data_IF_490273371580
#
_entry.id   IF_490273371580
#
_cell.length_a   1.000
_cell.length_b   1.000
_cell.length_c   1.000
_cell.angle_alpha   90.00
_cell.angle_beta   90.00
_cell.angle_gamma   90.00
#
_symmetry.space_group_name_H-M   'P 1'
#
loop_
_entity.id
_entity.type
_entity.pdbx_description
1 polymer ?
#
# COMPACT_ATOMS: atom_id res chain seq x y z
N UNK A 1 8.55 -1.58 -9.82
CA UNK A 1 7.53 -1.41 -9.56
C UNK A 1 6.24 -2.44 -9.95
N UNK A 2 6.19 -2.64 -11.45
CA UNK A 2 6.06 -3.58 -12.20
C UNK A 2 5.91 -4.93 -11.01
N UNK A 3 6.50 -5.88 -10.86
CA UNK A 3 6.55 -6.51 -10.33
C UNK A 3 6.05 -7.07 -8.52
N UNK A 4 5.59 -5.73 -8.07
CA UNK A 4 5.10 -5.48 -6.97
C UNK A 4 3.71 -5.94 -7.27
N UNK A 5 3.09 -4.90 -8.10
CA UNK A 5 1.85 -4.88 -8.96
C UNK A 5 1.47 -5.96 -9.66
N UNK A 6 2.40 -7.16 -10.29
CA UNK A 6 2.13 -8.67 -10.30
C UNK A 6 1.59 -9.50 -9.29
N UNK A 7 2.53 -9.45 -8.04
CA UNK A 7 3.04 -9.97 -7.10
C UNK A 7 1.25 -9.89 -6.39
N UNK A 8 1.28 -8.57 -6.14
CA UNK A 8 -0.60 -8.06 -5.65
C UNK A 8 -1.88 -8.59 -6.28
N UNK A 9 -1.38 -8.50 -7.95
CA UNK A 9 -2.74 -9.05 -8.30
C UNK A 9 -2.33 -10.65 -8.26
N UNK A 10 -1.38 -11.27 -8.01
CA UNK A 10 -1.67 -12.63 -8.02
C UNK A 10 -1.77 -13.21 -6.18
N UNK A 11 -1.89 -12.11 -5.55
CA UNK A 11 -2.37 -12.02 -4.06
C UNK A 11 -3.93 -11.86 -4.19
N UNK A 12 -4.66 -10.96 -4.94
CA UNK A 12 -5.80 -10.87 -5.40
C UNK A 12 -6.81 -12.43 -6.04
N UNK A 13 -5.89 -12.66 -7.13
CA UNK A 13 -6.32 -13.56 -8.14
C UNK A 13 -6.42 -15.57 -7.31
N UNK A 14 -5.62 -15.44 -6.42
CA UNK A 14 -5.31 -16.47 -6.07
C UNK A 14 -5.86 -16.23 -3.92
N UNK A 15 -6.45 -15.58 -4.17
CA UNK A 15 -7.33 -15.06 -2.45
C UNK A 15 -6.06 -15.56 -1.37
N UNK A 16 -5.33 -14.94 -1.44
CA UNK A 16 -3.54 -15.44 -0.41
C UNK A 16 -3.35 -14.64 0.31
N UNK A 17 -2.64 -14.79 1.57
CA UNK A 17 -2.24 -13.88 2.42
C UNK A 17 -1.03 -12.98 1.85
N UNK A 18 -1.02 -11.88 2.02
CA UNK A 18 0.52 -11.12 1.61
C UNK A 18 0.82 -9.96 2.63
N UNK A 19 1.96 -9.76 2.81
CA UNK A 19 2.69 -8.62 3.60
C UNK A 19 3.51 -7.56 2.51
N UNK A 20 3.18 -6.23 2.94
CA UNK A 20 3.89 -5.14 1.74
C UNK A 20 4.35 -4.84 2.96
N UNK A 21 5.77 -4.55 3.03
CA UNK A 21 6.45 -3.47 4.19
C UNK A 21 7.34 -2.56 3.59
N UNK A 22 7.80 -1.51 4.00
CA UNK A 22 8.54 -0.83 3.61
C UNK A 22 9.03 0.54 4.35
N UNK A 23 9.61 1.33 4.61
CA UNK A 23 10.07 2.61 5.19
C UNK A 23 9.55 4.07 5.14
N UNK A 24 9.02 4.37 5.97
CA UNK A 24 8.36 5.59 5.84
C UNK A 24 8.37 6.35 4.42
N UNK A 25 8.13 7.08 3.60
CA UNK A 25 7.89 7.18 2.17
C UNK A 25 8.18 6.86 1.10
N UNK A 26 8.33 5.01 1.34
CA UNK A 26 8.56 4.36 -0.07
C UNK A 26 7.70 4.32 -1.10
N UNK A 27 6.46 5.00 -0.60
CA UNK A 27 5.74 4.69 -1.69
C UNK A 27 4.45 3.44 -1.67
N UNK A 28 4.37 3.15 -0.01
CA UNK A 28 3.39 1.63 0.08
C UNK A 28 1.77 2.08 -0.07
N UNK A 29 1.28 3.37 0.16
CA UNK A 29 0.06 3.72 0.58
C UNK A 29 -0.45 3.63 -1.34
N UNK A 30 0.48 4.54 -2.46
CA UNK A 30 0.82 4.74 -3.75
C UNK A 30 0.88 3.45 -4.72
N UNK A 31 1.41 2.47 -3.96
CA UNK A 31 1.54 0.66 -5.03
C UNK A 31 0.12 0.51 -4.51
N UNK A 32 -0.48 0.57 -3.18
CA UNK A 32 -2.13 0.17 -3.12
C UNK A 32 -3.05 0.54 -3.92
N UNK A 33 -2.71 2.23 -3.98
CA UNK A 33 -3.97 2.80 -4.82
C UNK A 33 -3.66 2.24 -6.20
N UNK A 34 -2.07 2.26 -6.52
CA UNK A 34 -2.26 1.73 -8.05
C UNK A 34 -2.89 -0.02 -8.22
N UNK A 35 -2.66 -0.59 -7.64
CA UNK A 35 -3.15 -2.21 -7.43
C UNK A 35 -4.21 -1.99 -7.57
N UNK A 36 -5.27 -1.43 -6.61
CA UNK A 36 -6.50 -1.15 -7.09
C UNK A 36 -6.85 -0.59 -7.71
N UNK A 37 -6.69 0.46 -8.73
CA UNK A 37 -7.21 0.87 -10.00
C UNK A 37 -7.11 0.14 -11.32
N UNK A 38 -6.22 -1.14 -10.59
CA UNK A 38 -5.37 -2.09 -11.75
C UNK A 38 -6.54 -3.45 -11.98
N UNK A 39 -7.82 -3.66 -10.44
CA UNK A 39 -8.56 -4.29 -10.50
C UNK A 39 -9.39 -4.64 -11.25
N UNK A 40 -10.81 -5.25 -11.34
CA UNK A 40 -11.73 -5.01 -12.25
C UNK A 40 -12.80 -4.86 -11.22
N UNK A 41 -13.25 -4.18 -11.25
CA UNK A 41 -14.71 -4.07 -10.04
C UNK A 41 -15.77 -4.55 -9.94
N UNK A 42 -16.02 -5.65 -11.29
CA UNK A 42 -16.66 -6.40 -11.77
C UNK A 42 -16.25 -7.65 -11.36
N UNK A 43 -14.95 -8.23 -10.39
CA UNK A 43 -14.56 -9.37 -10.35
C UNK A 43 -14.11 -9.07 -8.84
N UNK A 44 -13.84 -8.34 -8.38
CA UNK A 44 -12.60 -7.86 -6.75
C UNK A 44 -13.99 -6.66 -6.27
N UNK A 45 -14.27 -7.03 -4.54
CA UNK A 45 -14.21 -6.27 -3.93
C UNK A 45 -13.26 -6.02 -3.32
N UNK A 46 -12.44 -4.42 -3.06
CA UNK A 46 -11.56 -4.21 -2.47
C UNK A 46 -12.31 -3.13 -1.38
N UNK A 47 -11.91 -3.94 0.17
CA UNK A 47 -12.18 -3.43 1.50
C UNK A 47 -11.12 -2.66 1.97
N UNK A 48 -10.35 -1.30 2.41
CA UNK A 48 -9.70 -0.96 2.94
C UNK A 48 -9.55 -0.40 4.01
N UNK A 49 -8.62 -1.01 5.08
CA UNK A 49 -8.58 -0.60 6.81
C UNK A 49 -7.49 0.64 6.76
N UNK A 50 -7.13 1.55 7.46
CA UNK A 50 -6.07 2.00 8.06
C UNK A 50 -6.72 3.12 9.23
N UNK A 51 -6.51 2.22 10.00
CA UNK A 51 -6.66 2.79 11.95
C UNK A 51 -5.43 2.67 12.32
N UNK A 52 -4.94 3.47 13.11
CA UNK A 52 -4.08 3.16 14.37
C UNK A 52 -3.80 2.58 15.45
N UNK A 53 -5.02 2.03 15.95
CA UNK A 53 -5.76 0.75 16.74
C UNK A 53 -6.90 0.02 16.19
N UNK A 54 -6.45 -0.50 15.69
CA UNK A 54 -7.22 -1.60 14.67
C UNK A 54 -7.67 -2.84 15.75
N UNK A 55 -8.52 -2.85 16.56
CA UNK A 55 -9.16 -4.15 17.31
C UNK A 55 -10.05 -4.95 16.94
N UNK A 56 -9.77 -5.96 16.89
CA UNK A 56 -10.82 -7.01 16.10
C UNK A 56 -12.05 -6.55 15.93
N UNK A 57 -12.56 -6.10 17.17
CA UNK A 57 -14.39 -5.34 16.53
C UNK A 57 -14.03 -4.47 15.87
N UNK A 58 -13.17 -3.29 15.96
CA UNK A 58 -13.32 -2.62 14.77
C UNK A 58 -12.70 -2.73 13.08
N UNK A 59 -12.24 -3.76 13.17
CA UNK A 59 -11.81 -4.47 11.92
C UNK A 59 -13.11 -5.08 11.62
N UNK A 60 -13.98 -5.98 12.01
CA UNK A 60 -15.25 -6.36 11.23
C UNK A 60 -16.06 -5.09 11.19
N UNK A 61 -16.31 -4.60 12.15
CA UNK A 61 -17.36 -2.98 11.90
C UNK A 61 -16.66 -2.71 10.50
N UNK A 62 -15.72 -1.77 10.01
CA UNK A 62 -15.35 -1.46 8.87
C UNK A 62 -15.06 -2.14 7.96
N UNK A 63 -15.16 -3.17 7.83
CA UNK A 63 -15.71 -4.36 6.42
C UNK A 63 -16.97 -4.90 6.87
N UNK A 64 -17.86 -4.68 7.55
CA UNK A 64 -18.95 -4.89 7.37
C UNK A 64 -19.90 -3.57 6.68
N UNK A 65 -19.39 -2.07 7.31
CA UNK A 65 -19.61 -0.81 6.52
C UNK A 65 -19.42 -1.34 5.56
N UNK A 66 -18.36 -1.16 4.93
CA UNK A 66 -18.02 -0.91 3.22
C UNK A 66 -18.37 -2.01 2.70
N UNK A 67 -19.25 -3.39 3.11
CA UNK A 67 -19.98 -3.66 2.41
C UNK A 67 -21.95 -3.54 2.58
N UNK A 68 -21.98 -2.42 2.90
CA UNK A 68 -23.38 -1.60 3.30
C UNK A 68 -24.53 -2.30 4.45
N UNK A 69 -23.49 -3.04 5.48
CA UNK A 69 -24.07 -3.55 6.22
C UNK A 69 -24.14 -3.24 7.88
N UNK A 70 -24.82 -2.82 8.63
CA UNK A 70 -24.77 -2.58 10.22
C UNK A 70 -24.08 -4.15 10.59
N UNK A 71 -23.02 -3.54 11.42
CA UNK A 71 -22.23 -4.58 11.87
C UNK A 71 -22.99 -4.71 13.43
N UNK A 72 -23.14 -6.05 13.98
CA UNK A 72 -24.07 -6.86 15.14
C UNK A 72 -22.96 -6.12 16.12
N UNK A 73 -23.66 -6.02 17.39
CA UNK A 73 -22.97 -5.68 18.80
C UNK A 73 -21.76 -6.11 19.08
N UNK A 74 -21.54 -7.67 19.16
CA UNK A 74 -20.96 -8.72 19.80
C UNK A 74 -19.75 -8.66 18.95
N UNK A 75 -18.36 -9.08 19.11
CA UNK A 75 -17.44 -9.39 17.69
C UNK A 75 -17.58 -10.93 17.25
N UNK A 76 -18.02 -11.92 18.49
CA UNK A 76 -18.41 -13.52 17.31
C UNK A 76 -19.41 -13.07 16.38
N UNK A 77 -20.45 -12.26 16.92
CA UNK A 77 -21.39 -12.57 15.94
C UNK A 77 -21.05 -11.51 14.45
N UNK A 78 -20.25 -10.77 14.33
CA UNK A 78 -19.97 -9.33 13.81
C UNK A 78 -18.96 -10.81 12.73
N UNK A 79 -18.28 -11.46 13.47
CA UNK A 79 -17.83 -12.24 12.78
C UNK A 79 -18.25 -13.29 11.78
N UNK A 80 -19.00 -13.77 12.29
CA UNK A 80 -20.08 -14.84 11.27
C UNK A 80 -20.64 -13.88 10.64
N UNK A 81 -21.48 -12.79 10.57
CA UNK A 81 -21.95 -11.88 10.01
C UNK A 81 -20.71 -11.78 8.77
N UNK A 82 -19.72 -11.21 8.64
CA UNK A 82 -18.26 -11.62 7.96
C UNK A 82 -18.26 -12.07 6.84
N UNK A 83 -18.25 -13.46 7.25
CA UNK A 83 -17.78 -14.92 6.68
C UNK A 83 -18.88 -14.91 5.69
N UNK A 84 -20.60 -14.44 6.51
CA UNK A 84 -21.55 -15.03 5.53
C UNK A 84 -21.81 -13.82 4.23
N UNK A 85 -21.54 -12.74 4.63
CA UNK A 85 -21.43 -11.52 3.35
C UNK A 85 -20.21 -12.18 2.32
N UNK A 86 -19.32 -12.83 2.81
CA UNK A 86 -18.12 -13.01 1.89
C UNK A 86 -18.65 -14.13 1.08
N UNK A 87 -19.41 -14.59 1.96
CA UNK A 87 -19.91 -16.58 1.25
C UNK A 87 -20.84 -16.10 -0.15
N UNK A 88 -21.82 -14.93 0.43
CA UNK A 88 -22.65 -14.65 -0.54
C UNK A 88 -22.16 -13.67 -2.10
N UNK A 89 -21.53 -12.94 -1.21
CA UNK A 89 -20.45 -11.87 -2.40
C UNK A 89 -19.44 -13.12 -3.25
N UNK A 90 -18.94 -14.39 -3.02
CA UNK A 90 -18.36 -15.28 -4.22
C UNK A 90 -19.02 -16.68 -4.41
N UNK A 91 -20.35 -16.47 -3.86
CA UNK A 91 -20.75 -17.83 -4.49
C UNK A 91 -22.07 -17.38 -5.31
N UNK A 92 -22.80 -16.26 -5.20
CA UNK A 92 -24.01 -15.76 -5.52
C UNK A 92 -23.59 -14.71 -6.67
N UNK A 93 -22.41 -13.47 -6.17
CA UNK A 93 -22.31 -12.54 -7.47
C UNK A 93 -20.79 -13.00 -8.01
N UNK A 94 -20.15 -13.99 -7.96
CA UNK A 94 -18.88 -14.01 -8.36
C UNK A 94 -17.35 -13.34 -8.22
N UNK A 95 -17.56 -12.20 -7.30
CA UNK A 95 -17.14 -10.71 -6.59
C UNK A 95 -16.41 -11.82 -5.45
N UNK A 96 -14.91 -11.72 -5.68
CA UNK A 96 -13.50 -11.96 -4.50
C UNK A 96 -13.39 -10.89 -3.74
N UNK A 97 -13.40 -11.05 -2.49
CA UNK A 97 -12.86 -9.58 -1.43
C UNK A 97 -11.66 -9.41 -1.74
N UNK A 98 -11.26 -8.44 -1.40
CA UNK A 98 -9.62 -7.96 -1.23
C UNK A 98 -9.64 -6.91 -0.15
N UNK A 99 -8.93 -7.53 1.08
CA UNK A 99 -8.99 -6.56 2.30
C UNK A 99 -7.23 -6.36 2.41
N UNK A 100 -7.19 -4.93 2.40
CA UNK A 100 -5.85 -4.14 2.45
C UNK A 100 -6.52 -3.26 3.67
N UNK A 101 -4.97 -3.57 4.66
CA UNK A 101 -5.12 -3.28 6.29
C UNK A 101 -3.80 -2.29 6.15
N UNK A 102 -3.70 -1.28 5.85
CA UNK A 102 -2.40 -0.45 6.41
C UNK A 102 -2.60 0.01 7.60
N UNK A 103 -1.29 0.60 7.72
CA UNK A 103 -0.62 1.20 8.94
C UNK A 103 -0.59 -0.20 10.28
N UNK A 104 -0.44 -1.29 9.18
CA UNK A 104 -0.22 -2.78 9.97
C UNK A 104 0.89 -3.19 11.08
N UNK A 105 1.69 -2.68 10.77
CA UNK A 105 2.54 -2.38 12.00
C UNK A 105 2.03 -1.91 13.33
N UNK A 106 0.79 -1.25 13.22
CA UNK A 106 0.35 -0.71 14.82
C UNK A 106 -0.63 -1.77 15.15
N UNK A 107 -0.79 -3.02 14.56
CA UNK A 107 -1.59 -4.23 15.16
C UNK A 107 -1.01 -5.29 16.14
N UNK A 108 -1.85 -5.00 17.31
CA UNK A 108 -1.65 -5.75 18.42
C UNK A 108 -1.47 -7.38 18.11
N UNK A 109 -1.10 -8.18 19.59
CA UNK A 109 -0.99 -9.35 19.29
C UNK A 109 -2.35 -10.36 19.26
N UNK A 110 -3.52 -9.46 19.66
CA UNK A 110 -4.61 -10.19 19.59
C UNK A 110 -5.55 -9.79 18.55
N UNK A 111 -4.95 -8.79 17.13
CA UNK A 111 -5.39 -8.84 16.08
C UNK A 111 -4.39 -9.66 15.25
N UNK A 112 -3.32 -9.83 15.19
CA UNK A 112 -2.86 -10.80 14.65
C UNK A 112 -3.12 -12.19 14.62
N UNK A 113 -2.95 -12.59 15.73
CA UNK A 113 -4.36 -14.03 16.05
C UNK A 113 -5.42 -14.08 15.40
N UNK A 114 -6.15 -12.76 15.50
CA UNK A 114 -7.74 -13.13 14.76
C UNK A 114 -7.39 -12.73 13.10
N UNK A 115 -6.56 -12.39 12.46
CA UNK A 115 -6.05 -12.24 11.41
C UNK A 115 -5.60 -13.99 10.73
N UNK A 116 -5.27 -14.82 11.97
CA UNK A 116 -4.92 -16.09 11.39
C UNK A 116 -6.47 -16.79 11.48
N UNK A 117 -6.94 -16.43 12.85
CA UNK A 117 -8.63 -17.03 12.22
C UNK A 117 -9.54 -16.67 11.64
N UNK A 118 -9.26 -15.55 10.91
CA UNK A 118 -10.01 -14.70 9.35
C UNK A 118 -9.72 -15.96 8.08
N UNK A 119 -8.31 -15.98 8.32
CA UNK A 119 -7.82 -17.34 6.96
C UNK A 119 -8.39 -18.28 7.15
N UNK A 120 -8.96 -19.09 8.10
CA UNK A 120 -9.10 -20.68 8.86
C UNK A 120 -10.47 -20.73 8.42
N UNK A 121 -10.53 -21.21 6.75
CA UNK A 121 -12.14 -20.91 6.09
C UNK A 121 -11.98 -22.75 5.68
N UNK A 122 -13.13 -23.56 5.52
CA UNK A 122 -13.12 -24.81 5.26
C UNK A 122 -12.32 -25.90 5.31
N UNK A 123 -11.67 -25.82 6.78
CA UNK A 123 -10.74 -26.34 7.40
C UNK A 123 -9.32 -26.64 6.57
N UNK A 124 -8.99 -25.01 6.57
CA UNK A 124 -7.78 -24.77 5.55
C UNK A 124 -7.64 -25.16 4.04
N UNK A 125 -8.69 -25.42 3.99
CA UNK A 125 -8.67 -25.74 1.83
C UNK A 125 -8.41 -24.67 1.31
N UNK A 126 -9.36 -23.68 1.90
CA UNK A 126 -9.39 -21.96 0.81
C UNK A 126 -9.34 -21.07 1.68
N UNK A 127 -8.82 -19.91 1.10
CA UNK A 127 -9.03 -18.50 2.20
C UNK A 127 -10.21 -18.17 1.24
N UNK A 128 -11.24 -17.64 2.34
CA UNK A 128 -12.71 -16.96 2.57
C UNK A 128 -11.98 -15.63 1.41
N UNK A 129 -11.03 -14.89 1.76
CA UNK A 129 -10.90 -13.55 0.58
C UNK A 129 -8.99 -13.66 0.71
N UNK A 130 -8.84 -11.95 0.10
CA UNK A 130 -7.26 -12.06 -0.14
C UNK A 130 -6.92 -11.36 0.95
N UNK A 131 -6.05 -11.09 1.96
CA UNK A 131 -5.41 -9.92 2.83
C UNK A 131 -4.12 -9.96 2.87
N UNK A 132 -3.74 -8.40 2.45
CA UNK A 132 -2.92 -7.48 2.10
C UNK A 132 -2.56 -6.93 3.71
N UNK A 133 -1.20 -7.23 4.60
CA UNK A 133 -1.21 -6.35 5.47
C UNK A 133 0.13 -5.33 4.95
N UNK A 134 -0.15 -3.98 5.15
CA UNK A 134 0.99 -2.79 4.68
C UNK A 134 0.91 -2.21 5.79
N UNK A 135 2.37 -1.95 5.98
CA UNK A 135 3.04 -1.77 7.06
C UNK A 135 4.48 -1.46 7.23
N UNK A 136 5.61 -0.33 8.36
CA UNK A 136 6.46 -0.60 7.96
C UNK A 136 7.46 -1.51 8.27
N UNK A 137 8.82 -1.58 7.85
CA UNK A 137 9.64 -3.05 8.02
C UNK A 137 9.89 -3.41 9.59
N UNK A 138 9.04 -2.94 10.62
CA UNK A 138 9.02 -3.41 11.87
C UNK A 138 8.02 -4.92 12.02
N UNK A 139 7.04 -4.72 10.80
CA UNK A 139 5.98 -5.45 10.98
C UNK A 139 6.95 -7.07 11.04
N UNK A 140 7.41 -7.12 10.27
CA UNK A 140 7.82 -8.12 9.52
C UNK A 140 8.67 -8.62 10.56
N UNK A 141 9.52 -7.79 11.51
CA UNK A 141 10.47 -8.33 12.43
C UNK A 141 9.57 -8.81 13.38
N UNK A 142 8.67 -8.25 13.77
CA UNK A 142 7.51 -8.66 14.74
C UNK A 142 6.95 -10.32 14.63
N UNK A 143 6.78 -10.12 13.02
CA UNK A 143 6.27 -11.55 12.39
C UNK A 143 7.22 -12.68 12.76
N UNK A 144 8.55 -12.09 13.03
CA UNK A 144 9.25 -13.12 12.79
C UNK A 144 9.56 -14.00 14.50
N UNK A 145 9.17 -13.33 15.05
CA UNK A 145 9.03 -13.74 16.45
C UNK A 145 8.57 -14.84 16.82
N UNK A 146 8.42 -15.76 17.54
CA UNK A 146 8.27 -17.25 18.14
C UNK A 146 6.72 -16.86 18.69
N UNK A 147 6.35 -16.43 19.02
CA UNK A 147 5.03 -15.59 19.42
C UNK A 147 3.50 -15.68 18.05
N UNK A 148 4.31 -14.93 16.81
CA UNK A 148 4.02 -15.39 15.60
C UNK A 148 4.06 -16.29 14.64
N UNK A 149 4.73 -17.39 14.90
CA UNK A 149 5.16 -18.39 14.10
C UNK A 149 4.06 -18.78 12.99
N UNK A 150 2.86 -19.08 13.87
CA UNK A 150 1.39 -19.94 13.32
C UNK A 150 0.75 -18.65 12.38
N UNK A 151 0.98 -17.59 12.73
CA UNK A 151 0.14 -16.40 11.35
C UNK A 151 1.49 -16.21 10.14
N UNK A 152 2.82 -16.26 10.73
CA UNK A 152 3.87 -16.42 9.57
C UNK A 152 4.10 -17.77 8.42
N UNK A 153 3.37 -18.71 9.34
CA UNK A 153 3.16 -19.62 8.19
C UNK A 153 1.78 -19.74 7.40
N UNK A 154 1.75 -18.72 7.48
CA UNK A 154 -0.20 -18.74 6.54
C UNK A 154 0.15 -17.10 5.26
N UNK A 155 1.75 -16.70 5.70
CA UNK A 155 2.23 -15.61 4.48
C UNK A 155 2.42 -16.07 3.45
N UNK A 156 1.79 -16.54 2.07
CA UNK A 156 2.02 -16.63 1.08
C UNK A 156 2.81 -15.59 0.79
N UNK A 157 3.27 -14.35 0.43
CA UNK A 157 3.75 -13.65 -0.29
C UNK A 157 4.21 -12.44 0.49
N UNK A 158 5.81 -12.08 0.54
CA UNK A 158 6.10 -11.21 1.31
C UNK A 158 7.18 -9.85 0.48
N UNK A 159 6.87 -9.19 0.61
CA UNK A 159 7.42 -8.50 -0.23
C UNK A 159 7.72 -6.73 0.74
N UNK A 160 9.12 -5.98 0.13
CA UNK A 160 9.86 -4.86 1.00
C UNK A 160 9.92 -3.85 0.07
N UNK A 161 9.33 -2.53 0.22
CA UNK A 161 9.13 -1.61 -0.80
C UNK A 161 10.55 -1.21 -0.35
N UNK A 162 11.46 -0.64 -0.93
CA UNK A 162 12.94 -0.29 -0.96
C UNK A 162 12.74 1.59 -1.52
N UNK A 163 13.67 2.05 -1.15
CA UNK A 163 14.15 3.37 -1.58
C UNK A 163 14.09 2.95 -3.13
N UNK A 164 13.89 4.00 -4.12
CA UNK A 164 14.06 4.23 -5.42
C UNK A 164 15.61 4.41 -5.87
N UNK A 165 16.43 3.35 -6.58
CA UNK A 165 17.63 3.74 -7.35
C UNK A 165 17.45 4.84 -7.97
N UNK A 166 18.50 5.47 -8.67
CA UNK A 166 18.62 6.81 -9.41
C UNK A 166 17.71 6.26 -10.59
N UNK A 167 17.65 5.52 -11.50
CA UNK A 167 17.15 5.08 -12.40
C UNK A 167 15.51 5.24 -12.38
N UNK A 168 15.36 4.14 -10.89
CA UNK A 168 14.08 4.40 -11.07
C UNK A 168 13.24 5.58 -10.05
N UNK A 169 14.29 6.53 -9.52
CA UNK A 169 13.92 8.02 -8.90
C UNK A 169 13.45 8.82 -10.22
N UNK A 170 14.34 9.20 -11.26
CA UNK A 170 13.80 9.53 -12.76
C UNK A 170 12.88 8.55 -13.59
N UNK A 171 12.08 6.94 -13.80
CA UNK A 171 11.25 7.23 -14.29
C UNK A 171 9.97 7.45 -13.60
N UNK A 172 10.54 7.34 -12.04
CA UNK A 172 9.01 7.78 -11.16
C UNK A 172 8.47 9.27 -11.10
N UNK A 173 9.58 10.50 -11.31
CA UNK A 173 9.53 11.69 -11.98
C UNK A 173 8.77 11.72 -13.19
N UNK A 174 9.20 11.49 -14.20
CA UNK A 174 8.65 10.88 -15.30
C UNK A 174 7.25 10.64 -15.89
N UNK A 175 7.14 9.26 -15.11
CA UNK A 175 5.69 9.29 -15.14
C UNK A 175 4.85 10.00 -14.29
N UNK A 176 5.15 10.33 -12.61
CA UNK A 176 4.34 11.46 -12.66
C UNK A 176 4.21 12.79 -13.56
N UNK A 177 4.89 13.58 -14.02
CA UNK A 177 4.86 14.37 -14.98
C UNK A 177 4.06 13.44 -16.53
N UNK A 178 4.00 12.35 -16.98
CA UNK A 178 3.46 12.04 -17.69
C UNK A 178 1.63 12.20 -17.73
N UNK A 179 1.54 11.30 -16.13
CA UNK A 179 0.45 11.24 -15.93
C UNK A 179 -0.39 12.90 -15.65
N UNK A 180 0.46 14.01 -15.49
CA UNK A 180 0.09 14.95 -15.67
C UNK A 180 -0.60 15.59 -17.18
N UNK A 181 -0.13 14.79 -18.24
CA UNK A 181 0.01 15.47 -19.98
C UNK A 181 1.41 16.44 -20.26
N UNK A 182 2.08 16.26 -19.07
CA UNK A 182 3.36 16.98 -19.50
C UNK A 182 4.45 16.11 -19.82
N UNK A 183 4.76 16.12 -21.43
CA UNK A 183 5.96 15.36 -22.16
C UNK A 183 6.90 16.24 -22.84
N UNK A 184 7.28 17.42 -22.33
CA UNK A 184 8.38 18.03 -22.24
C UNK A 184 9.25 17.72 -21.09
N UNK A 185 10.57 18.00 -21.48
CA UNK A 185 11.41 17.85 -20.33
C UNK A 185 11.56 18.77 -19.47
N UNK A 186 11.30 18.61 -18.41
CA UNK A 186 10.97 19.94 -17.23
C UNK A 186 12.17 19.78 -16.33
N UNK A 187 12.92 18.60 -16.26
CA UNK A 187 14.16 18.43 -15.17
C UNK A 187 15.31 18.03 -15.98
N UNK A 188 16.08 18.28 -16.16
CA UNK A 188 17.52 17.94 -16.93
C UNK A 188 18.70 16.54 -16.55
N UNK A 189 19.20 15.93 -16.67
CA UNK A 189 19.47 14.45 -16.26
C UNK A 189 20.29 14.67 -14.81
N UNK A 190 21.11 16.34 -15.33
CA UNK A 190 21.98 16.38 -13.16
C UNK A 190 21.10 17.18 -12.32
N UNK A 191 19.30 16.99 -12.73
CA UNK A 191 18.74 18.22 -11.58
C UNK A 191 18.57 16.93 -11.38
N UNK A 192 18.06 15.78 -11.94
CA UNK A 192 17.73 14.26 -11.33
C UNK A 192 18.49 13.79 -10.38
N UNK A 193 20.02 13.49 -10.86
CA UNK A 193 20.65 13.15 -10.17
C UNK A 193 21.18 13.61 -9.10
N UNK A 194 20.85 15.30 -8.53
CA UNK A 194 20.98 15.98 -7.37
C UNK A 194 19.39 15.82 -6.64
N UNK A 195 18.30 15.61 -7.44
CA UNK A 195 17.01 14.97 -6.35
C UNK A 195 17.01 13.63 -6.13
N UNK A 196 17.88 12.63 -7.04
CA UNK A 196 18.16 11.48 -6.24
C UNK A 196 18.99 11.74 -4.76
N UNK A 197 20.04 12.24 -5.13
CA UNK A 197 21.14 12.59 -4.14
C UNK A 197 20.51 12.95 -2.54
N UNK A 198 19.85 14.25 -2.65
CA UNK A 198 19.40 13.93 -1.32
C UNK A 198 17.96 13.68 -1.21
N UNK A 199 17.41 13.14 -1.82
CA UNK A 199 15.98 12.34 -1.52
C UNK A 199 16.68 11.32 -0.99
N UNK A 200 17.61 10.39 -1.49
CA UNK A 200 18.07 9.41 -0.97
C UNK A 200 17.21 8.07 -1.46
N UNK A 201 16.34 8.44 -2.68
CA UNK A 201 15.40 7.41 -3.44
C UNK A 201 13.98 7.29 -2.41
N UNK A 202 13.49 8.16 -1.97
CA UNK A 202 12.95 8.17 -0.83
C UNK A 202 11.27 8.76 -1.28
N UNK A 203 10.54 8.26 -1.92
CA UNK A 203 9.31 9.16 -2.71
C UNK A 203 8.89 10.25 -2.08
N UNK A 204 8.48 10.11 -1.16
CA UNK A 204 8.08 11.11 -0.89
C UNK A 204 8.92 12.54 -0.18
N UNK A 205 10.11 12.52 -0.32
CA UNK A 205 11.42 13.48 -0.03
C UNK A 205 11.07 14.13 -1.88
N UNK A 206 10.89 12.88 -2.67
CA UNK A 206 11.26 12.81 -3.62
C UNK A 206 10.03 14.24 -4.18
N UNK A 207 8.65 14.10 -4.49
CA UNK A 207 8.16 14.64 -4.38
C UNK A 207 7.90 15.75 -3.65
N UNK A 208 8.31 16.10 -2.51
CA UNK A 208 8.73 17.55 -2.10
C UNK A 208 10.11 18.44 -3.04
N UNK A 209 11.00 17.93 -2.82
CA UNK A 209 11.70 18.52 -4.10
C UNK A 209 11.14 18.84 -5.39
N UNK A 210 10.64 18.01 -5.62
CA UNK A 210 10.12 18.42 -7.23
C UNK A 210 9.21 19.35 -7.45
N UNK A 211 8.17 19.09 -6.06
CA UNK A 211 7.14 20.58 -6.05
C UNK A 211 7.75 21.75 -6.07
N UNK A 212 8.56 21.88 -4.92
CA UNK A 212 9.36 23.26 -4.49
C UNK A 212 9.68 23.58 -5.76
N UNK A 213 10.45 22.90 -6.71
CA UNK A 213 11.32 23.05 -7.86
C UNK A 213 10.35 23.37 -8.94
N UNK A 214 9.31 22.74 -9.22
CA UNK A 214 8.15 23.44 -9.88
C UNK A 214 7.81 24.97 -9.45
N UNK A 215 7.51 24.80 -8.45
CA UNK A 215 6.88 26.52 -7.74
C UNK A 215 8.08 27.24 -8.17
N UNK A 216 8.96 27.12 -7.89
CA UNK A 216 10.49 27.92 -8.03
C UNK A 216 10.50 28.40 -9.76
N UNK A 217 10.55 27.59 -10.23
CA UNK A 217 10.76 27.81 -12.20
C UNK A 217 9.09 28.10 -12.40
N UNK A 218 8.24 28.12 -12.01
CA UNK A 218 7.07 28.89 -12.42
C UNK A 218 7.15 30.20 -11.91
N UNK A 219 7.73 30.65 -10.74
CA UNK A 219 7.80 31.90 -10.56
C UNK A 219 8.12 32.80 -10.54
N UNK A 220 10.11 31.83 -11.25
CA UNK A 220 11.13 33.00 -12.41
C UNK A 220 10.95 32.72 -13.95
N UNK A 221 9.96 31.94 -14.40
CA UNK A 221 9.23 31.98 -15.64
C UNK A 221 10.59 31.12 -16.46
N UNK A 222 11.06 29.89 -15.63
CA UNK A 222 11.98 28.90 -16.34
C UNK A 222 11.06 27.58 -16.49
N UNK A 223 10.81 27.22 -17.84
CA UNK A 223 10.43 25.70 -18.53
C UNK A 223 11.35 24.80 -17.65
N UNK A 224 12.74 24.98 -17.73
CA UNK A 224 13.93 23.52 -17.78
C UNK A 224 14.04 24.08 -15.92
N UNK A 225 14.16 23.11 -15.61
CA UNK A 225 14.80 22.96 -14.23
C UNK A 225 16.14 22.34 -14.03
N UNK A 226 17.67 23.03 -13.77
CA UNK A 226 18.78 22.35 -13.97
C UNK A 226 19.10 22.20 -11.94
N UNK A 227 20.44 21.63 -11.97
CA UNK A 227 21.07 21.38 -10.91
C UNK A 227 21.32 22.35 -10.03
N UNK A 228 21.59 23.69 -10.29
CA UNK A 228 21.94 24.64 -9.91
C UNK A 228 20.79 25.00 -8.72
N UNK A 229 19.64 25.21 -9.70
CA UNK A 229 18.22 25.15 -8.91
C UNK A 229 17.63 24.35 -8.30
N UNK A 230 17.57 22.80 -8.77
CA UNK A 230 17.82 22.37 -7.20
C UNK A 230 18.35 21.98 -6.10
N UNK A 231 19.71 22.55 -6.07
CA UNK A 231 20.29 22.97 -5.12
C UNK A 231 19.83 24.15 -4.10
N UNK A 232 19.52 25.33 -5.02
CA UNK A 232 19.17 26.60 -4.53
C UNK A 232 18.15 26.01 -3.65
N UNK A 233 17.15 25.49 -3.72
CA UNK A 233 15.74 25.10 -3.51
C UNK A 233 15.81 24.47 -2.52
N UNK A 234 16.89 23.52 -2.34
CA UNK A 234 17.01 22.92 -1.25
C UNK A 234 18.05 23.08 0.00
N UNK A 235 18.76 24.42 -0.10
CA UNK A 235 19.13 25.05 0.57
C UNK A 235 18.20 26.08 1.26
N UNK A 236 17.46 26.38 0.15
CA UNK A 236 16.80 27.57 1.22
C UNK A 236 15.18 27.23 1.43
N UNK A 237 14.78 26.34 1.10
CA UNK A 237 13.45 25.28 1.88
C UNK A 237 13.26 24.45 2.52
N UNK A 238 14.18 23.53 2.55
CA UNK A 238 14.14 22.24 2.56
C UNK A 238 15.65 21.76 3.45
N UNK A 239 16.36 22.54 3.97
CA UNK A 239 17.36 22.86 4.59
C UNK A 239 16.98 22.73 6.39
#
# INVERSE_FOLDING_TARGET
MQEILGRLKYTAERQVFAVLTGDCGTGKTTTIRKFVDRLDDGQYKVLYLSDSKLTPRHFYKGLLEQLGCESKFYRGDAKRQLHREIELMRGIHGVQPVVVVDEAHLLDREMLEEVRFLLNFKMDAQSPMSLILVGQSELWDRLRLQSFTAIRQRIDIQFKLGHYDRAQSAEYIAMHLQYLGVTEQIFTDVALDEIHRFSGGAARIINKICTHCLLYGAQNRHRIIDDHMVKRVIEGELS
#
